data_IF_009142239495
#
_entry.id   IF_009142239495
#
_cell.length_a   1.000
_cell.length_b   1.000
_cell.length_c   1.000
_cell.angle_alpha   90.00
_cell.angle_beta   90.00
_cell.angle_gamma   90.00
#
_symmetry.space_group_name_H-M   'P 1'
#
loop_
_entity.id
_entity.type
_entity.pdbx_description
1 polymer ?
#
# COMPACT_ATOMS: atom_id res chain seq x y z
N UNK A 1 -14.67 10.90 0.79
CA UNK A 1 -14.17 9.92 1.07
C UNK A 1 -13.71 9.50 2.15
N UNK A 2 -14.22 8.32 2.81
CA UNK A 2 -13.77 8.14 4.26
C UNK A 2 -12.99 6.54 4.42
N UNK A 3 -11.66 7.41 5.66
CA UNK A 3 -10.65 5.76 6.19
C UNK A 3 -11.93 4.91 6.64
N UNK A 4 -11.73 3.53 6.01
CA UNK A 4 -12.51 2.20 6.71
C UNK A 4 -11.62 2.05 7.68
N UNK A 5 -10.44 1.54 7.18
CA UNK A 5 -9.21 0.60 7.86
C UNK A 5 -7.84 0.89 7.72
N UNK A 6 -7.15 0.96 8.18
CA UNK A 6 -5.65 0.91 8.18
C UNK A 6 -5.27 -1.24 8.41
N UNK A 7 -4.28 -1.33 7.19
CA UNK A 7 -3.66 -2.93 7.22
C UNK A 7 -2.35 -2.12 6.89
N UNK A 8 -1.39 -3.25 7.88
CA UNK A 8 -0.07 -3.19 7.81
C UNK A 8 0.45 -3.92 6.44
N UNK A 9 1.52 -3.34 5.63
CA UNK A 9 1.99 -3.83 3.92
C UNK A 9 3.35 -4.08 4.67
N UNK A 10 4.04 -5.10 4.34
CA UNK A 10 5.47 -5.56 4.51
C UNK A 10 5.71 -5.60 2.87
N UNK A 11 7.07 -4.51 2.95
CA UNK A 11 7.88 -4.48 1.13
C UNK A 11 9.09 -4.74 1.41
N UNK A 12 9.78 -5.78 0.72
CA UNK A 12 11.48 -6.02 0.58
C UNK A 12 11.50 -4.93 0.01
N UNK A 13 12.96 -4.47 0.22
CA UNK A 13 14.09 -3.64 -0.17
C UNK A 13 15.30 -4.13 -0.43
N UNK A 14 16.29 -3.39 -1.39
CA UNK A 14 17.61 -3.78 -1.85
C UNK A 14 17.93 -4.39 -0.19
N UNK A 15 18.79 -4.94 -0.29
CA UNK A 15 19.77 -5.68 0.82
C UNK A 15 20.63 -4.83 1.18
N UNK A 16 21.01 -3.79 2.38
CA UNK A 16 21.81 -4.27 3.08
C UNK A 16 23.02 -4.32 3.23
N UNK A 17 23.81 -4.43 2.63
CA UNK A 17 24.93 -5.75 2.83
C UNK A 17 24.64 -6.95 2.43
N UNK A 18 24.64 -7.98 3.90
CA UNK A 18 24.32 -9.12 3.94
C UNK A 18 22.78 -9.10 4.18
N UNK A 19 22.14 -8.07 4.85
CA UNK A 19 21.26 -8.03 5.66
C UNK A 19 19.85 -7.84 4.78
N UNK A 20 18.47 -8.81 4.52
CA UNK A 20 17.67 -8.64 4.06
C UNK A 20 16.75 -7.28 4.60
N UNK A 21 16.14 -5.87 3.65
CA UNK A 21 15.70 -4.96 4.60
C UNK A 21 13.87 -5.02 4.25
N UNK A 22 13.51 -5.10 5.36
CA UNK A 22 11.90 -4.86 4.69
C UNK A 22 11.28 -3.93 5.87
N UNK A 23 10.39 -2.90 4.62
CA UNK A 23 9.29 -1.92 5.51
C UNK A 23 7.98 -2.36 5.63
N UNK A 24 7.90 -1.94 6.67
CA UNK A 24 6.55 -2.55 7.49
C UNK A 24 6.00 -0.94 6.99
N UNK A 25 4.84 -0.60 6.49
CA UNK A 25 4.19 0.52 5.83
C UNK A 25 2.55 0.28 6.53
N UNK A 26 1.88 1.49 6.82
CA UNK A 26 0.81 1.51 7.24
C UNK A 26 -0.41 1.73 6.09
N UNK A 27 -0.86 1.41 5.17
CA UNK A 27 -1.84 1.29 4.55
C UNK A 27 -3.41 1.79 4.84
N UNK A 28 -3.95 3.00 4.40
CA UNK A 28 -5.26 3.34 4.39
C UNK A 28 -5.81 2.60 3.28
N UNK A 29 -7.49 1.99 3.95
CA UNK A 29 -8.32 1.85 2.82
C UNK A 29 -9.12 2.57 2.80
N UNK A 30 -9.79 2.62 2.05
CA UNK A 30 -10.68 3.96 2.03
C UNK A 30 -12.58 3.15 0.91
N UNK A 31 -13.30 3.82 1.29
CA UNK A 31 -14.69 3.63 0.57
C UNK A 31 -14.97 4.83 0.11
N UNK A 32 -15.62 4.64 -1.00
CA UNK A 32 -16.28 5.76 -1.79
C UNK A 32 -17.74 6.10 -1.40
N UNK A 33 -18.22 7.08 -1.36
CA UNK A 33 -19.42 7.63 -0.69
C UNK A 33 -20.49 7.76 -2.01
N UNK A 34 -20.24 7.18 -3.07
CA UNK A 34 -20.98 7.70 -4.41
C UNK A 34 -21.46 6.40 -4.46
N UNK A 35 -23.08 5.84 -4.61
CA UNK A 35 -23.63 5.59 -5.05
C UNK A 35 -23.51 4.60 -5.99
N UNK A 36 -23.36 5.81 -7.17
CA UNK A 36 -22.82 5.07 -8.87
C UNK A 36 -21.89 4.20 -9.27
N UNK A 37 -21.00 4.59 -7.86
CA UNK A 37 -19.26 4.14 -8.41
C UNK A 37 -19.37 2.41 -8.19
N UNK A 38 -18.99 1.93 -9.22
CA UNK A 38 -18.58 0.83 -9.36
C UNK A 38 -17.75 0.12 -7.99
N UNK A 39 -16.51 0.74 -8.26
CA UNK A 39 -15.58 0.50 -6.88
C UNK A 39 -16.00 1.01 -5.58
N UNK A 40 -16.42 0.36 -4.64
CA UNK A 40 -16.77 0.78 -3.36
C UNK A 40 -15.26 1.18 -2.52
N UNK A 41 -14.47 0.34 -2.89
CA UNK A 41 -13.02 0.22 -1.97
C UNK A 41 -11.92 0.82 -3.19
N UNK A 42 -11.06 0.97 -2.17
CA UNK A 42 -9.62 1.10 -2.67
C UNK A 42 -8.47 1.73 -1.65
N UNK A 43 -7.28 1.11 -1.53
CA UNK A 43 -6.26 1.37 -1.05
C UNK A 43 -5.90 2.97 -1.58
N UNK A 44 -4.95 3.63 -0.30
CA UNK A 44 -3.81 4.78 -0.96
C UNK A 44 -2.72 4.37 -1.68
N UNK A 45 -2.48 4.69 -2.58
CA UNK A 45 -1.49 4.38 -3.44
C UNK A 45 0.04 4.56 -2.94
N UNK A 46 1.20 4.40 -3.20
CA UNK A 46 2.15 4.33 -2.93
C UNK A 46 3.17 4.41 -3.97
N UNK A 47 2.60 5.38 -4.76
CA UNK A 47 3.29 4.62 -6.29
C UNK A 47 5.23 5.07 -6.38
N UNK A 48 5.19 6.00 -5.40
CA UNK A 48 6.79 6.47 -5.67
C UNK A 48 7.67 5.20 -4.81
N UNK A 49 6.96 4.46 -3.76
CA UNK A 49 7.52 3.45 -2.58
C UNK A 49 7.77 2.02 -3.38
N UNK A 50 5.88 1.79 -4.20
CA UNK A 50 5.79 0.62 -4.71
C UNK A 50 5.00 0.72 -5.44
N UNK A 51 4.63 -0.53 -6.72
CA UNK A 51 3.37 -0.60 -7.54
C UNK A 51 2.24 -0.88 -6.67
N UNK A 52 0.71 -1.33 -7.03
CA UNK A 52 -0.25 -1.63 -6.24
C UNK A 52 0.41 -3.01 -6.59
N UNK A 53 -0.35 -3.61 -5.14
CA UNK A 53 0.09 -5.13 -5.09
C UNK A 53 1.66 -5.93 -5.22
N UNK A 54 2.74 -4.98 -5.20
CA UNK A 54 3.99 -5.24 -5.40
C UNK A 54 4.55 -5.76 -3.91
N UNK A 55 5.70 -6.66 -3.74
CA UNK A 55 6.07 -7.23 -2.73
C UNK A 55 7.45 -6.75 -2.10
N UNK A 56 8.00 -5.48 -3.14
CA UNK A 56 9.21 -5.06 -3.10
C UNK A 56 9.19 -3.54 -3.40
N UNK A 57 9.85 -2.89 -2.77
CA UNK A 57 10.04 -1.40 -3.68
C UNK A 57 10.67 -0.84 -4.58
N UNK A 58 9.86 0.48 -5.19
CA UNK A 58 10.77 -0.01 -6.80
C UNK A 58 12.38 0.40 -6.55
N UNK A 59 12.66 -0.34 -5.90
CA UNK A 59 14.03 0.15 -5.78
C UNK A 59 15.21 -1.58 -5.80
#
# INVERSE_FOLDING_TARGET
MKIHSRYPRHLSDLSLMEYAVMLRVQVRRFFCSNPACARKTFAEPFADLAVSHARRTNR
#
